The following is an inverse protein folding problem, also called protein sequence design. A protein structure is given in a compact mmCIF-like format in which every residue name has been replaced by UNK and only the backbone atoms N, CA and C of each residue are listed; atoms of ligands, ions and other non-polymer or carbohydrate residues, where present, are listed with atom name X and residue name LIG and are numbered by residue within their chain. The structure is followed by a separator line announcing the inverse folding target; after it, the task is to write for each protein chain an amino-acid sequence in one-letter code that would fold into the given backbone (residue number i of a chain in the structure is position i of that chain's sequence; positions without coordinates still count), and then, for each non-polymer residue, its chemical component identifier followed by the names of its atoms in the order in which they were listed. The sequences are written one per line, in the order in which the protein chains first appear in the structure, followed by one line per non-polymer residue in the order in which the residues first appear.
data_IF_054208428366
#
_entry.id   IF_054208428366
#
_cell.length_a   1.000
_cell.length_b   1.000
_cell.length_c   1.000
_cell.angle_alpha   90.00
_cell.angle_beta   90.00
_cell.angle_gamma   90.00
#
_symmetry.space_group_name_H-M   'P 1'
#
loop_
_entity.id
_entity.type
_entity.pdbx_description
1 polymer ?
#
# COMPACT_ATOMS: atom_id res chain seq x y z
N UNK A 1 30.86 -64.55 34.92
CA UNK A 1 30.44 -62.95 35.24
C UNK A 1 30.60 -62.06 34.06
N UNK A 2 29.23 -61.65 33.77
CA UNK A 2 29.17 -60.90 32.47
C UNK A 2 29.46 -59.20 32.97
N UNK A 3 29.76 -58.56 32.20
CA UNK A 3 29.87 -56.83 32.73
C UNK A 3 28.70 -56.17 32.33
N UNK A 4 28.65 -55.40 32.81
CA UNK A 4 27.08 -54.27 32.61
C UNK A 4 27.55 -52.99 32.45
N UNK A 5 26.44 -52.58 31.29
CA UNK A 5 27.15 -51.98 30.66
C UNK A 5 26.74 -50.44 30.94
N UNK A 6 27.82 -49.27 31.20
CA UNK A 6 27.72 -48.07 31.74
C UNK A 6 26.60 -46.93 31.02
N UNK A 7 25.23 -47.11 30.92
CA UNK A 7 24.45 -46.16 30.01
C UNK A 7 24.99 -44.72 30.03
N UNK A 8 25.57 -43.76 28.99
CA UNK A 8 25.71 -42.76 29.03
C UNK A 8 24.80 -41.77 28.58
N UNK A 9 24.66 -40.94 29.71
CA UNK A 9 23.32 -40.16 29.55
C UNK A 9 24.02 -38.41 28.73
N UNK A 10 23.75 -38.65 27.18
CA UNK A 10 23.41 -37.75 26.39
C UNK A 10 22.17 -36.55 27.08
N UNK A 11 22.94 -35.29 27.86
CA UNK A 11 22.10 -34.11 28.23
C UNK A 11 21.94 -33.54 26.98
N UNK A 12 20.64 -33.85 26.22
CA UNK A 12 20.34 -32.61 25.14
C UNK A 12 20.12 -31.12 25.81
N UNK A 13 20.91 -30.21 25.83
CA UNK A 13 20.79 -29.01 25.60
C UNK A 13 19.66 -28.53 25.04
N UNK A 14 18.09 -28.20 25.28
CA UNK A 14 17.54 -27.82 24.61
C UNK A 14 17.48 -25.92 25.24
N UNK A 15 18.26 -25.75 23.77
CA UNK A 15 18.58 -24.37 23.16
C UNK A 15 17.63 -23.18 23.14
N UNK A 16 16.71 -22.58 24.29
CA UNK A 16 15.66 -21.78 24.18
C UNK A 16 15.60 -20.74 22.54
N UNK A 17 15.52 -21.45 21.77
CA UNK A 17 15.16 -20.37 20.69
C UNK A 17 14.01 -19.45 20.95
N UNK A 18 14.51 -18.05 21.19
CA UNK A 18 13.54 -17.05 21.34
C UNK A 18 13.48 -16.21 20.69
N UNK A 19 12.32 -16.92 19.99
CA UNK A 19 11.38 -16.33 18.53
C UNK A 19 11.53 -15.16 18.56
N UNK A 20 12.02 -14.02 17.51
CA UNK A 20 12.38 -12.78 17.65
C UNK A 20 11.11 -12.59 17.63
N UNK A 21 10.49 -11.69 18.34
CA UNK A 21 8.86 -11.34 18.07
C UNK A 21 8.65 -10.63 16.31
N UNK A 22 7.61 -11.34 16.30
CA UNK A 22 7.28 -10.29 14.98
C UNK A 22 6.54 -9.54 14.89
N UNK A 23 7.12 -8.34 14.61
CA UNK A 23 7.04 -6.70 15.02
C UNK A 23 6.95 -6.04 12.99
N UNK A 24 5.95 -5.78 12.73
CA UNK A 24 5.56 -4.69 11.63
C UNK A 24 6.71 -3.57 11.66
N UNK A 25 7.12 -2.87 10.68
CA UNK A 25 8.66 -2.80 10.10
C UNK A 25 9.81 -3.02 10.85
N UNK A 26 10.63 -4.31 9.87
CA UNK A 26 11.25 -5.15 9.86
C UNK A 26 12.43 -4.41 11.11
N UNK A 27 12.73 -5.04 11.74
CA UNK A 27 13.84 -4.14 12.98
C UNK A 27 13.28 -3.38 13.86
N UNK A 28 11.63 -3.41 13.32
CA UNK A 28 10.96 -1.97 14.40
C UNK A 28 10.77 -2.58 16.00
N UNK A 29 9.65 -1.88 16.47
CA UNK A 29 9.27 -2.25 18.10
C UNK A 29 7.55 -1.56 17.74
N UNK A 30 6.97 -2.19 18.73
CA UNK A 30 5.40 -1.85 19.15
C UNK A 30 5.39 -0.39 20.09
N UNK A 31 4.33 0.24 18.80
CA UNK A 31 3.94 1.61 18.93
C UNK A 31 2.87 1.87 19.79
N UNK A 32 3.20 2.40 21.24
CA UNK A 32 1.80 2.64 21.37
C UNK A 32 0.65 3.74 20.53
N UNK A 33 -0.19 3.58 19.90
CA UNK A 33 -0.93 4.40 19.39
C UNK A 33 -1.26 5.56 19.97
N UNK A 34 -1.80 5.47 20.54
CA UNK A 34 -1.85 7.06 21.46
C UNK A 34 -0.69 8.28 21.59
N UNK A 35 0.45 7.37 21.55
CA UNK A 35 0.97 8.29 20.97
C UNK A 35 1.83 8.95 19.35
N UNK A 36 0.49 8.31 18.54
CA UNK A 36 0.68 8.64 16.89
C UNK A 36 -0.96 8.33 16.30
N UNK A 37 -1.58 8.79 17.05
CA UNK A 37 -3.41 8.51 16.96
C UNK A 37 -3.39 8.81 15.56
N UNK A 38 -2.22 9.37 14.84
CA UNK A 38 -2.88 10.29 12.94
C UNK A 38 -2.81 9.13 11.94
N UNK A 39 -1.96 7.58 12.55
CA UNK A 39 -1.58 6.78 11.79
C UNK A 39 -2.44 6.18 11.36
N UNK A 40 -2.90 5.71 9.95
CA UNK A 40 -4.50 4.79 9.36
C UNK A 40 -3.40 3.80 8.70
N UNK A 41 -4.74 2.74 9.42
CA UNK A 41 -3.94 1.05 8.41
C UNK A 41 -5.39 1.38 7.30
N UNK A 42 -5.25 1.34 6.07
CA UNK A 42 -5.67 0.83 4.79
C UNK A 42 -6.04 -0.26 3.90
N UNK A 43 -5.98 -1.17 4.97
CA UNK A 43 -5.82 -2.55 4.68
C UNK A 43 -4.19 -3.62 4.62
N UNK A 44 -4.07 -2.98 2.94
CA UNK A 44 -2.75 -3.56 2.51
C UNK A 44 -1.27 -2.55 2.69
N UNK A 45 -1.71 -1.14 2.97
CA UNK A 45 -1.22 -0.21 3.00
C UNK A 45 -1.79 0.30 4.25
N UNK A 46 -0.63 1.80 4.72
CA UNK A 46 -0.62 2.93 5.71
C UNK A 46 -0.41 3.61 5.13
N UNK A 47 -1.47 4.73 6.26
CA UNK A 47 -1.06 6.64 5.74
C UNK A 47 -1.61 6.95 7.20
N UNK A 48 -1.74 8.25 6.90
CA UNK A 48 -1.43 9.39 7.69
C UNK A 48 -2.37 10.71 7.75
N UNK A 49 -2.90 10.61 8.90
CA UNK A 49 -4.19 11.58 8.98
C UNK A 49 -3.54 13.10 9.11
N UNK A 50 -3.44 13.81 7.94
CA UNK A 50 -2.36 15.10 7.60
C UNK A 50 -3.90 16.59 7.84
N UNK A 51 -4.68 15.91 7.57
CA UNK A 51 -6.11 17.06 8.52
C UNK A 51 -7.32 15.96 8.54
N UNK A 52 -8.09 16.66 9.20
CA UNK A 52 -9.44 16.23 9.90
C UNK A 52 -9.93 15.10 8.99
N UNK A 53 -10.13 15.41 7.93
CA UNK A 53 -10.78 14.72 7.13
C UNK A 53 -9.62 14.29 6.24
N UNK A 54 -8.35 14.51 5.87
CA UNK A 54 -7.42 13.28 4.67
C UNK A 54 -6.62 12.78 5.21
N UNK A 55 -6.29 11.63 4.89
CA UNK A 55 -4.85 10.70 4.79
C UNK A 55 -3.98 11.11 3.81
N UNK A 56 -3.10 11.35 4.23
CA UNK A 56 -1.60 11.32 3.36
C UNK A 56 -1.20 9.66 2.92
N UNK A 57 -1.07 9.00 1.94
CA UNK A 57 -0.43 7.72 1.82
C UNK A 57 0.16 7.68 -0.01
N UNK A 58 0.63 6.21 -0.13
CA UNK A 58 1.56 6.24 -1.50
C UNK A 58 0.33 6.23 -2.85
N UNK A 59 0.43 6.79 -3.67
CA UNK A 59 -0.30 6.46 -4.40
C UNK A 59 -0.72 5.25 -5.36
N UNK A 60 0.60 4.06 -5.47
CA UNK A 60 0.10 2.68 -5.80
C UNK A 60 -0.72 2.17 -4.55
N UNK A 61 -0.64 2.38 -3.45
CA UNK A 61 -1.58 1.82 -2.69
C UNK A 61 -3.55 2.29 -3.29
N UNK A 62 -3.52 3.30 -4.01
CA UNK A 62 -4.61 3.47 -4.78
C UNK A 62 -4.84 3.19 -6.06
N UNK A 63 -3.81 3.64 -6.94
CA UNK A 63 -3.75 3.25 -8.45
C UNK A 63 -3.38 1.25 -8.67
N UNK A 64 -3.32 0.49 -8.26
CA UNK A 64 -3.28 -0.51 -7.92
C UNK A 64 -4.32 -1.72 -8.05
N UNK A 65 -5.62 -0.73 -7.55
CA UNK A 65 -6.92 -1.64 -7.39
C UNK A 65 -6.85 -2.31 -6.00
N UNK A 66 -6.84 -1.80 -4.80
CA UNK A 66 -7.74 -1.99 -3.36
C UNK A 66 -9.36 -2.11 -4.45
N UNK A 67 -9.50 -3.54 -4.09
CA UNK A 67 -10.44 -4.26 -4.89
C UNK A 67 -11.73 -4.06 -3.86
N UNK A 68 -12.60 -3.05 -4.31
CA UNK A 68 -13.76 -3.00 -3.21
C UNK A 68 -13.60 -2.57 -1.66
N UNK A 69 -13.95 -1.15 -1.48
CA UNK A 69 -13.82 -0.84 -0.17
C UNK A 69 -12.66 -0.21 0.30
N UNK A 70 -12.36 0.78 0.44
CA UNK A 70 -11.59 1.38 1.12
C UNK A 70 -12.10 1.27 2.76
N UNK A 71 -11.59 0.18 3.49
CA UNK A 71 -12.02 0.13 4.84
C UNK A 71 -10.86 0.83 5.77
N UNK A 72 -10.92 2.38 6.13
CA UNK A 72 -9.88 2.77 6.80
C UNK A 72 -9.72 2.56 8.39
N UNK A 73 -9.19 2.62 9.36
CA UNK A 73 -9.28 2.95 10.39
C UNK A 73 -7.38 3.43 10.91
N UNK A 74 -8.23 4.41 12.18
CA UNK A 74 -7.76 5.94 12.11
C UNK A 74 -7.05 5.69 13.79
N UNK A 75 -5.79 5.50 14.13
CA UNK A 75 -5.02 5.51 15.24
C UNK A 75 -5.54 4.04 16.04
N UNK A 76 -5.54 2.81 15.28
CA UNK A 76 -6.16 1.31 16.17
C UNK A 76 -4.95 0.72 16.46
N UNK A 77 -4.85 0.30 17.72
CA UNK A 77 -3.41 -0.54 17.94
C UNK A 77 -3.40 -1.92 17.24
N UNK A 78 -4.55 -2.44 16.71
CA UNK A 78 -4.32 -3.96 16.19
C UNK A 78 -5.35 -4.20 15.42
N UNK A 79 -5.53 -3.22 13.69
CA UNK A 79 -6.79 -3.64 13.19
C UNK A 79 -7.62 -5.11 13.12
N UNK A 80 -8.69 -5.35 13.41
CA UNK A 80 -9.11 -6.28 13.02
C UNK A 80 -10.44 -6.10 11.86
N UNK A 81 -10.34 -6.02 10.48
CA UNK A 81 -11.43 -5.83 9.73
C UNK A 81 -12.46 -6.75 9.93
N UNK A 82 -12.55 -7.76 10.39
CA UNK A 82 -13.41 -8.88 10.52
C UNK A 82 -14.21 -8.24 11.90
N UNK A 83 -13.99 -7.83 12.99
CA UNK A 83 -14.54 -7.39 13.85
C UNK A 83 -14.23 -5.82 14.35
N UNK A 84 -14.20 -4.91 13.78
CA UNK A 84 -14.09 -3.46 14.18
C UNK A 84 -15.16 -2.81 13.76
N UNK A 85 -15.44 -1.89 15.55
CA UNK A 85 -15.99 -1.34 15.86
C UNK A 85 -16.15 -0.44 14.57
N UNK A 86 -17.98 -0.26 13.83
CA UNK A 86 -18.29 1.12 13.22
C UNK A 86 -17.73 1.99 13.49
N UNK A 87 -17.62 2.53 14.76
CA UNK A 87 -17.00 4.37 15.13
C UNK A 87 -15.45 4.28 14.40
N UNK A 88 -14.58 3.31 14.81
CA UNK A 88 -13.46 3.01 14.45
C UNK A 88 -13.04 3.28 12.47
N UNK A 89 -14.40 3.26 11.97
CA UNK A 89 -13.64 2.90 10.41
C UNK A 89 -14.64 4.37 9.86
N UNK A 90 -13.41 4.32 8.91
CA UNK A 90 -14.10 5.78 7.85
C UNK A 90 -14.37 5.03 6.77
N UNK A 91 -15.40 6.02 5.72
CA UNK A 91 -15.49 5.87 4.51
C UNK A 91 -14.34 6.63 3.86
N UNK A 92 -14.63 6.53 2.47
CA UNK A 92 -14.33 7.38 1.48
C UNK A 92 -14.83 7.99 0.74
N UNK A 93 -14.61 9.51 0.54
CA UNK A 93 -15.64 10.32 -0.35
C UNK A 93 -15.11 10.48 -2.09
N UNK A 94 -13.72 10.39 -1.74
CA UNK A 94 -12.42 10.25 -2.92
C UNK A 94 -11.21 10.46 -2.64
N UNK A 95 -10.44 10.41 -3.56
CA UNK A 95 -9.02 9.95 -4.00
C UNK A 95 -8.43 11.12 -4.82
N UNK A 96 -7.07 11.38 -4.80
CA UNK A 96 -6.78 12.29 -5.64
C UNK A 96 -5.19 11.80 -5.95
N UNK A 97 -4.50 11.30 -6.73
CA UNK A 97 -3.24 11.05 -6.76
C UNK A 97 -2.51 12.36 -7.66
N UNK A 98 -1.07 12.48 -6.89
CA UNK A 98 0.20 13.44 -7.48
C UNK A 98 0.16 13.64 -9.09
N UNK A 99 -0.12 14.45 -9.88
CA UNK A 99 0.54 14.61 -10.97
C UNK A 99 1.70 13.75 -11.61
N UNK A 100 1.68 13.14 -12.75
CA UNK A 100 2.26 12.43 -13.32
C UNK A 100 3.29 11.31 -12.26
N UNK A 101 2.16 10.83 -11.26
CA UNK A 101 2.29 9.26 -10.91
C UNK A 101 2.62 8.24 -11.80
N UNK A 102 3.71 7.68 -11.60
CA UNK A 102 4.32 6.65 -12.96
C UNK A 102 4.98 5.29 -11.79
N UNK A 103 4.29 4.05 -11.95
CA UNK A 103 5.20 3.19 -11.22
C UNK A 103 5.67 2.63 -13.07
N UNK A 104 7.00 2.30 -12.48
CA UNK A 104 8.00 1.60 -13.39
C UNK A 104 8.34 0.37 -12.49
N UNK A 105 7.26 -0.65 -11.82
CA UNK A 105 7.79 -1.46 -10.98
C UNK A 105 7.04 -3.32 -11.60
N UNK A 106 7.43 -3.64 -13.06
CA UNK A 106 6.96 -4.86 -13.70
C UNK A 106 8.04 -5.96 -13.57
N UNK A 107 8.26 -6.43 -12.62
CA UNK A 107 8.85 -7.85 -12.30
C UNK A 107 10.39 -8.25 -11.97
N UNK A 108 11.22 -6.93 -12.30
CA UNK A 108 12.13 -6.85 -12.41
C UNK A 108 13.10 -6.68 -10.53
N UNK A 109 12.57 -7.73 -9.52
CA UNK A 109 12.39 -7.73 -8.13
C UNK A 109 13.79 -8.25 -7.81
N UNK A 110 14.61 -8.90 -9.21
CA UNK A 110 16.06 -9.59 -8.92
C UNK A 110 16.77 -8.25 -8.98
N UNK A 111 16.67 -7.28 -9.92
CA UNK A 111 17.67 -6.17 -10.19
C UNK A 111 16.54 -4.83 -9.60
N UNK A 112 16.97 -4.52 -7.83
CA UNK A 112 16.14 -3.26 -7.66
C UNK A 112 16.29 -2.18 -8.43
N UNK A 113 18.05 -2.00 -9.10
CA UNK A 113 18.25 -0.48 -9.61
C UNK A 113 17.08 -0.59 -11.17
N UNK A 114 16.43 -1.16 -11.48
CA UNK A 114 15.49 -1.16 -12.40
C UNK A 114 13.80 -0.91 -12.01
N UNK A 115 13.64 -0.44 -10.55
CA UNK A 115 12.06 -0.29 -9.74
C UNK A 115 12.57 0.81 -9.37
N UNK A 116 11.62 1.55 -9.58
CA UNK A 116 11.60 3.35 -9.45
C UNK A 116 9.39 3.54 -9.53
N UNK A 117 9.54 4.64 -8.46
CA UNK A 117 8.25 5.26 -8.21
C UNK A 117 8.54 6.94 -8.81
N UNK A 118 7.52 7.51 -10.07
CA UNK A 118 7.39 8.95 -9.66
C UNK A 118 6.59 9.20 -9.07
N UNK A 119 6.26 10.48 -8.03
CA UNK A 119 5.56 11.39 -7.59
C UNK A 119 4.67 10.35 -7.05
N UNK A 120 5.00 8.92 -6.31
CA UNK A 120 3.93 8.21 -5.73
C UNK A 120 3.68 8.50 -4.08
N UNK A 121 2.67 9.90 -4.11
CA UNK A 121 1.68 10.52 -3.47
C UNK A 121 0.59 10.59 -3.58
N UNK A 122 -0.50 10.17 -2.86
CA UNK A 122 -2.02 10.61 -3.04
C UNK A 122 -2.24 10.73 -1.80
N UNK A 123 -3.91 10.94 -1.58
CA UNK A 123 -4.83 11.89 -0.56
C UNK A 123 -6.31 10.91 -0.76
N UNK A 124 -6.65 10.51 0.28
CA UNK A 124 -7.65 10.10 0.85
C UNK A 124 -8.37 11.18 1.16
N UNK A 125 -9.97 11.23 0.94
CA UNK A 125 -10.63 11.96 1.30
C UNK A 125 -11.36 11.43 2.14
N UNK A 126 -11.71 11.49 3.55
CA UNK A 126 -12.74 10.87 4.35
C UNK A 126 -14.19 11.06 4.09
N UNK A 127 -15.01 10.25 4.09
CA UNK A 127 -16.78 10.37 4.38
C UNK A 127 -16.52 11.60 5.65
N UNK A 128 -16.23 11.63 6.85
CA UNK A 128 -16.40 12.59 7.52
C UNK A 128 -14.99 12.59 8.21
N UNK A 129 -15.15 13.91 8.90
CA UNK A 129 -13.82 14.09 10.18
C UNK A 129 -13.35 13.43 11.24
N UNK A 130 -11.84 13.01 11.47
CA UNK A 130 -12.04 11.94 12.62
C UNK A 130 -11.82 13.16 13.88
N UNK A 131 -12.48 12.58 15.01
CA UNK A 131 -12.65 13.46 16.29
C UNK A 131 -11.50 12.92 17.15
N UNK A 132 -11.37 14.21 17.70
CA UNK A 132 -10.53 13.73 19.24
C UNK A 132 -8.98 13.57 18.52
N UNK A 133 -8.48 13.38 17.33
CA UNK A 133 -6.57 13.18 16.34
C UNK A 133 -6.58 14.44 16.19
N UNK A 134 -5.44 14.95 16.90
CA UNK A 134 -4.93 15.96 15.94
C UNK A 134 -3.91 15.79 14.90
N UNK A 135 -4.35 15.50 13.77
CA UNK A 135 -3.47 15.34 12.43
C UNK A 135 -2.15 15.94 12.49
N UNK A 136 -1.24 15.35 11.93
CA UNK A 136 0.50 14.75 11.78
C UNK A 136 0.63 16.29 10.99
N UNK A 137 1.96 17.02 11.70
CA UNK A 137 2.26 18.31 10.80
C UNK A 137 2.82 17.61 9.55
N UNK A 138 3.17 18.05 8.16
CA UNK A 138 4.11 17.83 6.97
C UNK A 138 4.73 19.02 6.95
N UNK A 139 5.90 18.46 6.23
CA UNK A 139 7.22 18.97 6.05
C UNK A 139 6.54 20.07 4.89
N UNK A 140 6.68 20.90 4.88
CA UNK A 140 6.47 22.33 3.64
C UNK A 140 7.95 22.87 3.16
N UNK A 141 8.18 23.76 1.91
CA UNK A 141 9.21 23.61 1.52
C UNK A 141 10.50 24.62 2.03
N UNK A 142 9.81 25.54 3.38
CA UNK A 142 11.20 25.76 4.24
C UNK A 142 11.54 24.76 5.32
N UNK A 143 11.06 23.36 5.32
CA UNK A 143 11.61 22.90 5.90
C UNK A 143 12.54 21.24 5.49
N UNK A 144 13.32 22.46 4.63
CA UNK A 144 15.01 21.78 4.48
C UNK A 144 15.71 21.40 5.58
N UNK A 145 15.31 21.52 6.62
CA UNK A 145 16.53 21.17 7.44
C UNK A 145 16.59 20.14 8.00
N UNK A 146 15.35 19.67 7.91
CA UNK A 146 14.36 18.14 8.42
C UNK A 146 14.95 17.02 7.72
N UNK A 147 15.52 17.19 6.44
CA UNK A 147 15.42 16.31 5.17
C UNK A 147 17.02 16.03 5.31
N UNK A 148 18.16 16.68 5.84
CA UNK A 148 19.23 16.28 5.67
C UNK A 148 19.81 15.03 6.16
N UNK A 149 20.37 14.93 4.50
CA UNK A 149 21.22 13.30 5.79
C UNK A 149 22.06 13.18 6.96
N UNK A 150 21.61 12.28 7.58
CA UNK A 150 21.85 11.86 8.78
C UNK A 150 20.81 12.65 10.02
N UNK A 151 20.03 12.98 9.51
CA UNK A 151 18.62 13.29 10.46
C UNK A 151 17.93 12.19 11.04
N UNK A 152 18.05 11.57 12.25
CA UNK A 152 17.35 11.25 12.88
C UNK A 152 16.02 10.95 12.56
N UNK A 153 15.23 10.05 12.23
CA UNK A 153 13.96 9.51 11.53
C UNK A 153 13.33 8.09 12.12
N UNK A 154 11.92 8.40 11.92
CA UNK A 154 11.33 7.50 12.76
C UNK A 154 10.16 6.87 11.41
N UNK A 155 10.08 5.64 11.22
CA UNK A 155 8.80 5.36 10.22
C UNK A 155 8.01 4.37 11.38
N UNK A 156 7.00 4.43 10.71
CA UNK A 156 5.40 3.60 11.05
C UNK A 156 4.82 3.01 10.21
N UNK A 157 4.13 1.56 10.71
CA UNK A 157 3.73 1.04 9.51
C UNK A 157 3.02 -0.11 10.19
N UNK A 158 1.66 -0.60 9.47
CA UNK A 158 1.31 -1.75 9.84
C UNK A 158 1.41 -3.29 8.89
N UNK A 159 2.50 -2.49 8.28
CA UNK A 159 2.60 -4.00 7.24
C UNK A 159 3.48 -4.96 8.27
N UNK A 160 3.99 -5.83 7.00
CA UNK A 160 4.77 -7.69 7.87
C UNK A 160 6.18 -7.02 8.62
N UNK A 161 6.55 -7.76 9.28
CA UNK A 161 7.56 -8.14 9.94
C UNK A 161 9.14 -8.85 9.94
N UNK A 162 8.97 -9.96 8.97
CA UNK A 162 9.65 -10.61 8.44
C UNK A 162 8.45 -10.91 7.15
N UNK A 163 9.62 -12.02 6.19
CA UNK A 163 8.97 -12.29 4.80
C UNK A 163 7.65 -13.19 5.39
N UNK A 164 6.99 -13.18 4.98
CA UNK A 164 5.48 -14.04 4.69
C UNK A 164 5.70 -14.90 3.94
N UNK A 165 5.57 -16.37 4.23
CA UNK A 165 5.92 -17.50 3.43
C UNK A 165 4.47 -17.26 2.41
N UNK A 166 4.59 -17.63 0.99
CA UNK A 166 3.27 -17.83 0.54
C UNK A 166 2.34 -19.20 0.81
N UNK A 167 1.58 -18.40 0.71
CA UNK A 167 0.07 -19.15 1.30
C UNK A 167 -0.15 -18.91 3.25
N UNK A 168 0.51 -18.51 3.64
CA UNK A 168 0.36 -18.26 4.53
C UNK A 168 -0.49 -16.76 5.05
N UNK A 169 -1.42 -16.66 5.74
CA UNK A 169 -1.90 -15.41 6.28
C UNK A 169 -1.26 -14.45 7.00
N UNK A 170 -0.79 -13.13 6.79
CA UNK A 170 -0.02 -12.77 7.55
C UNK A 170 -0.82 -12.60 9.26
N UNK A 171 -0.37 -12.97 10.13
CA UNK A 171 -1.27 -12.51 11.66
C UNK A 171 -1.40 -10.96 11.71
N UNK A 172 -1.75 -10.77 12.53
CA UNK A 172 -2.87 -9.18 12.82
C UNK A 172 -1.72 -8.23 13.71
N UNK A 173 -0.93 -7.91 12.80
CA UNK A 173 0.27 -7.13 13.74
C UNK A 173 -0.04 -5.75 14.15
N UNK A 174 0.17 -5.58 15.54
CA UNK A 174 0.03 -3.99 16.51
C UNK A 174 0.78 -2.90 15.45
N UNK A 175 0.30 -1.94 15.58
CA UNK A 175 0.78 -0.64 14.83
C UNK A 175 2.54 -0.97 15.68
N UNK A 176 3.87 -0.93 14.51
CA UNK A 176 5.23 -0.38 14.93
C UNK A 176 5.60 0.19 14.34
N UNK A 177 7.15 0.85 14.86
CA UNK A 177 7.99 1.76 14.42
C UNK A 177 9.62 1.28 15.01
N UNK A 178 10.30 2.31 14.12
CA UNK A 178 11.72 2.35 14.14
C UNK A 178 12.04 3.17 13.61
N UNK A 179 13.74 3.05 14.14
CA UNK A 179 14.49 4.40 14.11
C UNK A 179 15.17 4.01 13.00
N UNK A 180 15.91 5.05 11.81
CA UNK A 180 16.90 4.89 11.77
C UNK A 180 17.46 6.15 10.96
N UNK A 181 18.68 6.47 9.76
CA UNK A 181 19.17 7.82 9.74
C UNK A 181 18.75 8.21 7.74
N UNK A 182 18.61 9.24 7.87
CA UNK A 182 18.62 9.82 6.31
C UNK A 182 19.88 9.65 5.74
N UNK A 183 19.75 9.51 4.49
CA UNK A 183 20.87 8.93 3.74
C UNK A 183 21.33 10.09 2.39
N UNK A 184 22.37 10.52 1.81
CA UNK A 184 22.73 11.35 1.07
C UNK A 184 22.16 10.79 -0.80
N UNK A 185 21.22 11.56 -1.48
CA UNK A 185 21.07 10.92 -2.36
C UNK A 185 22.58 10.56 -3.25
N UNK A 186 23.29 10.73 -3.37
CA UNK A 186 24.94 10.35 -3.98
C UNK A 186 24.78 8.64 -3.19
N UNK A 187 24.38 8.62 -1.61
CA UNK A 187 25.10 7.37 -1.17
C UNK A 187 23.78 6.39 -1.59
N UNK A 188 22.23 6.74 -1.75
CA UNK A 188 21.68 6.18 -2.40
C UNK A 188 21.48 5.41 -3.61
N UNK A 189 22.07 6.69 -4.72
CA UNK A 189 22.60 5.69 -6.03
C UNK A 189 23.70 4.83 -5.84
N UNK A 190 23.74 4.36 -5.14
CA UNK A 190 25.36 3.42 -4.79
C UNK A 190 24.43 2.44 -5.14
N UNK A 191 23.02 2.59 -4.50
CA UNK A 191 22.03 0.91 -4.22
C UNK A 191 21.38 1.49 -5.52
N UNK A 192 20.94 2.18 -6.06
CA UNK A 192 19.94 2.18 -6.91
C UNK A 192 20.54 3.31 -8.12
N UNK A 193 21.11 3.18 -9.15
CA UNK A 193 21.88 3.65 -10.19
C UNK A 193 20.56 4.10 -10.93
N UNK A 194 20.52 5.84 -11.04
CA UNK A 194 19.50 6.61 -12.06
C UNK A 194 17.85 6.54 -11.48
N UNK A 195 18.01 5.64 -10.85
CA UNK A 195 16.26 5.44 -9.87
C UNK A 195 15.33 6.29 -8.90
N UNK A 196 17.06 7.44 -8.66
CA UNK A 196 16.55 8.23 -7.32
C UNK A 196 16.06 9.54 -7.82
N UNK A 197 15.13 10.11 -7.57
CA UNK A 197 14.36 11.77 -8.55
C UNK A 197 15.02 12.41 -6.84
N UNK A 198 14.69 13.83 -7.63
CA UNK A 198 14.88 14.88 -6.70
C UNK A 198 13.31 14.75 -5.51
N UNK A 199 12.71 14.59 -5.83
CA UNK A 199 11.30 13.95 -5.00
C UNK A 199 11.45 12.89 -4.36
N UNK A 200 12.37 12.78 -4.23
CA UNK A 200 12.85 11.21 -3.04
C UNK A 200 13.73 11.62 -2.26
N UNK A 201 13.43 10.74 -0.75
CA UNK A 201 14.25 10.75 0.43
C UNK A 201 14.40 9.25 0.60
N UNK A 202 15.64 9.33 0.85
CA UNK A 202 16.42 7.68 1.15
C UNK A 202 16.96 8.26 2.68
N UNK A 203 16.58 6.90 3.64
CA UNK A 203 17.15 6.40 4.67
C UNK A 203 17.44 5.32 4.86
N UNK A 204 18.22 4.76 5.73
CA UNK A 204 19.20 3.43 5.72
C UNK A 204 19.33 3.45 7.46
N UNK A 205 19.13 1.70 8.10
CA UNK A 205 19.70 1.78 9.27
C UNK A 205 21.17 0.90 8.87
N UNK A 206 21.71 0.86 9.37
CA UNK A 206 23.80 0.60 9.62
C UNK A 206 23.75 -0.42 10.44
N UNK A 207 22.73 -0.51 11.40
CA UNK A 207 23.19 -1.51 12.62
C UNK A 207 21.84 -2.76 12.34
N UNK A 208 22.31 -3.94 12.77
CA UNK A 208 21.53 -5.31 12.81
C UNK A 208 20.69 -5.53 13.91
N UNK A 209 19.65 -5.98 14.43
CA UNK A 209 18.91 -6.05 13.47
C UNK A 209 17.99 -4.96 12.16
N UNK A 210 18.11 -4.46 11.15
CA UNK A 210 18.16 -3.49 10.19
C UNK A 210 16.69 -3.08 10.32
N UNK A 211 16.43 -1.50 10.99
CA UNK A 211 14.97 -1.27 10.46
C UNK A 211 14.82 -0.65 9.22
N UNK A 212 13.70 -1.61 9.14
CA UNK A 212 13.03 -0.90 7.04
C UNK A 212 11.96 -1.17 6.79
N UNK A 213 11.17 -0.41 5.90
CA UNK A 213 9.55 -0.82 6.13
C UNK A 213 9.70 -2.03 4.93
N UNK A 214 8.30 -2.85 5.09
CA UNK A 214 8.59 -4.07 4.67
C UNK A 214 6.52 -4.00 4.23
N UNK A 215 6.53 -4.73 3.44
CA UNK A 215 4.57 -4.99 2.72
C UNK A 215 3.91 -4.68 3.60
N UNK A 216 3.21 -3.50 3.31
CA UNK A 216 2.08 -3.14 4.17
C UNK A 216 2.40 -1.86 5.06
N UNK A 217 3.58 -1.38 4.78
CA UNK A 217 4.10 -0.16 5.55
C UNK A 217 4.04 0.66 4.32
N UNK A 218 3.87 0.13 2.93
CA UNK A 218 3.52 1.43 1.78
C UNK A 218 2.65 2.67 2.17
N UNK A 219 3.20 3.97 1.90
CA UNK A 219 2.03 4.83 2.33
C UNK A 219 2.44 5.63 3.54
N UNK A 220 2.88 4.68 4.55
CA UNK A 220 3.27 4.95 6.20
C UNK A 220 4.43 6.37 5.98
N UNK A 221 4.15 6.85 7.68
CA UNK A 221 5.23 8.26 7.19
C UNK A 221 6.49 7.64 7.54
N UNK A 222 7.22 8.72 6.92
CA UNK A 222 8.69 9.02 7.91
C UNK A 222 8.52 10.01 8.43
N UNK A 223 9.10 10.41 9.57
CA UNK A 223 8.91 11.10 10.72
C UNK A 223 9.98 12.15 11.24
N UNK A 224 10.32 12.95 10.85
CA UNK A 224 11.32 13.92 11.80
C UNK A 224 11.24 14.31 13.23
N UNK A 225 11.62 14.11 14.41
CA UNK A 225 11.07 14.36 15.27
C UNK A 225 12.00 15.78 15.58
N UNK A 226 10.98 16.99 15.90
CA UNK A 226 10.70 18.50 16.62
C UNK A 226 10.68 19.10 17.67
N UNK A 227 11.02 19.80 18.57
CA UNK A 227 10.50 20.34 19.91
C UNK A 227 9.23 20.33 20.02
N UNK A 228 8.70 20.60 19.27
CA UNK A 228 7.41 20.83 18.84
C UNK A 228 6.25 19.83 18.54
N UNK A 229 6.96 18.32 18.20
CA UNK A 229 6.26 17.49 17.91
C UNK A 229 6.95 16.89 16.35
N UNK A 230 6.03 15.61 16.43
CA UNK A 230 6.65 15.36 14.57
C UNK A 230 6.10 15.73 13.61
N UNK A 231 7.02 15.95 12.89
CA UNK A 231 6.95 16.63 11.41
C UNK A 231 6.98 15.26 10.11
N UNK A 232 5.91 15.12 9.59
CA UNK A 232 6.06 13.86 8.25
C UNK A 232 6.57 14.78 7.37
N UNK A 233 7.87 14.25 6.90
CA UNK A 233 9.00 14.50 5.91
C UNK A 233 8.95 13.29 4.62
N UNK A 234 8.33 12.16 4.80
CA UNK A 234 8.29 10.86 3.81
C UNK A 234 7.17 10.17 3.73
N UNK A 235 6.67 9.56 2.64
CA UNK A 235 5.69 8.48 2.09
C UNK A 235 6.53 7.37 2.00
N UNK A 236 6.05 6.24 2.61
CA UNK A 236 6.96 5.05 2.23
C UNK A 236 6.74 4.62 0.75
N UNK A 237 7.58 4.34 0.41
CA UNK A 237 7.02 4.82 -1.22
C UNK A 237 7.98 2.79 -2.42
N UNK A 238 9.09 2.84 -2.01
CA UNK A 238 10.07 1.54 -2.41
C UNK A 238 10.85 1.31 -2.04
N UNK A 239 12.07 0.12 -2.45
CA UNK A 239 13.44 0.45 -2.44
C UNK A 239 14.09 -0.97 -1.78
N UNK A 240 13.65 -1.21 -0.59
CA UNK A 240 14.23 -2.02 0.46
C UNK A 240 13.94 -3.23 0.34
N UNK A 241 12.54 -3.87 -0.70
CA UNK A 241 12.08 -4.58 -0.29
C UNK A 241 12.46 -5.61 -1.93
N UNK A 242 13.11 -6.68 -1.72
CA UNK A 242 13.31 -7.56 -3.05
C UNK A 242 12.79 -8.78 -2.53
N UNK A 243 12.22 -9.30 -4.08
CA UNK A 243 11.36 -10.44 -3.60
C UNK A 243 11.78 -11.97 -3.21
N UNK A 244 13.14 -12.09 -3.31
CA UNK A 244 13.90 -13.25 -2.72
C UNK A 244 14.48 -13.09 -1.96
N UNK A 245 14.26 -12.19 -1.11
CA UNK A 245 14.59 -11.97 0.24
C UNK A 245 13.66 -11.40 1.09
N UNK A 246 13.83 -11.68 2.47
CA UNK A 246 12.78 -11.23 3.63
C UNK A 246 13.15 -9.50 3.47
N UNK A 247 11.91 -9.09 4.50
CA UNK A 247 12.37 -7.66 4.69
C UNK A 247 13.10 -7.82 5.79
N UNK A 248 14.42 -6.83 5.82
CA UNK A 248 15.67 -7.19 6.72
C UNK A 248 16.57 -7.63 5.85
N UNK A 249 16.69 -8.23 4.86
CA UNK A 249 17.64 -9.10 4.58
C UNK A 249 18.70 -8.54 3.42
N UNK A 250 17.94 -7.53 2.84
CA UNK A 250 18.36 -7.15 1.37
C UNK A 250 19.73 -5.87 2.05
N UNK A 251 19.71 -5.46 2.77
CA UNK A 251 20.52 -4.17 3.08
C UNK A 251 20.67 -3.05 2.28
N UNK A 252 19.69 -2.61 1.66
CA UNK A 252 19.48 -1.59 0.56
C UNK A 252 18.84 -0.44 1.48
N UNK A 253 18.53 1.02 1.12
CA UNK A 253 18.21 1.93 1.55
C UNK A 253 16.99 1.33 0.97
N UNK A 254 15.97 2.59 2.18
CA UNK A 254 14.40 2.54 1.75
C UNK A 254 14.59 3.63 0.69
N UNK A 255 13.16 3.97 0.06
CA UNK A 255 13.33 5.13 -0.50
C UNK A 255 11.76 6.19 -0.28
N UNK A 256 11.43 6.69 0.11
CA UNK A 256 10.37 7.43 0.36
C UNK A 256 10.58 8.76 -0.85
N UNK A 257 9.03 8.94 -0.63
CA UNK A 257 8.46 10.19 -1.53
C UNK A 257 8.44 11.40 -0.41
N UNK A 258 9.20 12.78 -0.89
CA UNK A 258 10.18 13.98 -0.03
C UNK A 258 8.32 14.61 -0.34
N UNK A 259 7.80 14.74 1.18
CA UNK A 259 6.72 15.19 1.02
C UNK A 259 6.58 17.20 1.35
N UNK A 260 7.80 17.65 1.17
CA UNK A 260 8.06 19.09 1.01
C UNK A 260 7.78 19.66 -0.60
N UNK A 261 7.87 18.61 -1.43
CA UNK A 261 7.78 18.65 -3.06
C UNK A 261 6.65 18.85 -3.07
N UNK A 262 5.09 17.68 -2.73
CA UNK A 262 4.29 17.69 -2.77
C UNK A 262 3.29 18.52 -1.83
N UNK A 263 3.94 19.90 -1.23
CA UNK A 263 2.88 20.36 -0.05
C UNK A 263 1.58 21.00 -0.63
N UNK A 264 2.28 21.60 -1.66
CA UNK A 264 0.49 22.48 -2.31
C UNK A 264 0.12 21.41 -2.76
N UNK A 265 -0.13 20.21 -3.06
CA UNK A 265 -0.72 19.43 -3.57
C UNK A 265 -1.62 18.89 -2.52
N UNK A 266 -0.96 18.44 -1.31
CA UNK A 266 -1.37 17.67 -0.42
C UNK A 266 -2.22 18.82 0.35
N UNK A 267 -1.91 20.10 0.60
CA UNK A 267 -2.81 20.89 0.92
C UNK A 267 -3.40 21.85 0.53
N UNK A 268 -4.16 21.60 -1.05
CA UNK A 268 -5.02 22.14 -1.53
C UNK A 268 -6.37 21.88 -1.17
N UNK A 269 -7.16 23.31 -0.63
CA UNK A 269 -8.31 23.78 -0.19
C UNK A 269 -9.13 22.54 -1.20
N UNK A 270 -9.44 22.31 -2.55
CA UNK A 270 -9.95 21.87 -3.29
C UNK A 270 -9.18 20.92 -4.29
N UNK A 271 -8.68 19.50 -3.61
CA UNK A 271 -7.58 18.63 -4.05
C UNK A 271 -8.59 18.12 -5.85
N UNK A 272 -8.14 18.02 -6.80
CA UNK A 272 -8.54 17.56 -8.28
C UNK A 272 -8.85 15.96 -7.67
N UNK A 273 -9.93 15.76 -7.79
CA UNK A 273 -10.37 14.05 -7.16
C UNK A 273 -10.25 13.20 -8.71
N UNK A 274 -9.58 12.14 -8.49
CA UNK A 274 -9.96 10.90 -9.08
C UNK A 274 -11.67 11.00 -9.69
N UNK A 275 -12.11 10.02 -10.83
CA UNK A 275 -13.23 9.64 -11.17
C UNK A 275 -13.95 8.37 -9.98
N UNK A 276 -13.63 8.69 -9.35
CA UNK A 276 -13.82 7.38 -8.36
C UNK A 276 -15.39 7.31 -7.59
N UNK A 277 -15.34 5.80 -7.59
CA UNK A 277 -16.30 5.00 -7.10
C UNK A 277 -16.14 3.61 -5.88
N UNK A 278 -17.00 3.34 -5.34
CA UNK A 278 -16.96 2.36 -4.51
C UNK A 278 -18.18 1.03 -5.13
N UNK A 279 -18.83 1.57 -5.65
CA UNK A 279 -19.95 0.79 -6.21
C UNK A 279 -19.59 -0.17 -7.53
N UNK A 280 -20.05 -1.36 -7.21
CA UNK A 280 -19.87 -2.43 -8.28
C UNK A 280 -20.50 -2.40 -9.29
N UNK A 281 -19.75 -2.43 -10.28
CA UNK A 281 -20.27 -2.96 -11.78
C UNK A 281 -21.91 -4.35 -11.86
N UNK A 282 -22.59 -3.41 -12.37
CA UNK A 282 -23.73 -4.63 -12.31
C UNK A 282 -23.65 -5.10 -13.91
N UNK A 283 -24.48 -6.81 -14.22
CA UNK A 283 -24.62 -7.14 -15.16
C UNK A 283 -26.19 -7.70 -15.28
N UNK A 284 -26.64 -7.10 -16.76
CA UNK A 284 -27.81 -7.90 -16.78
C UNK A 284 -27.79 -8.44 -18.16
N UNK A 285 -28.92 -9.40 -18.69
CA UNK A 285 -29.18 -9.95 -19.73
C UNK A 285 -28.71 -11.72 -19.97
N UNK A 286 -28.88 -12.13 -20.66
CA UNK A 286 -28.68 -13.91 -20.72
C UNK A 286 -27.80 -13.99 -22.00
N UNK A 287 -28.15 -13.86 -23.55
CA UNK A 287 -27.95 -14.06 -25.15
C UNK A 287 -26.97 -12.78 -25.34
N UNK A 288 -27.26 -11.78 -24.59
CA UNK A 288 -26.54 -10.08 -24.65
C UNK A 288 -26.65 -10.09 -23.32
N UNK A 289 -25.31 -9.88 -22.33
CA UNK A 289 -25.16 -9.46 -21.65
C UNK A 289 -24.96 -7.69 -21.88
N UNK A 290 -25.43 -6.85 -20.95
CA UNK A 290 -25.32 -5.76 -20.76
C UNK A 290 -24.11 -5.15 -19.39
N UNK A 291 -23.46 -4.19 -19.35
CA UNK A 291 -22.84 -4.09 -18.43
C UNK A 291 -22.94 -2.60 -17.96
N UNK A 292 -23.52 -2.30 -16.33
CA UNK A 292 -23.50 -0.80 -16.46
C UNK A 292 -22.77 0.04 -15.24
N UNK A 293 -22.27 0.86 -15.99
CA UNK A 293 -21.32 1.65 -15.43
C UNK A 293 -22.19 2.57 -14.21
N UNK A 294 -21.19 2.01 -12.79
CA UNK A 294 -21.81 3.09 -11.60
C UNK A 294 -22.15 4.19 -11.52
N UNK A 295 -21.65 5.07 -10.70
CA UNK A 295 -21.80 6.45 -10.47
C UNK A 295 -20.41 7.16 -10.28
N UNK A 296 -19.86 7.56 -10.23
CA UNK A 296 -18.38 7.99 -9.84
C UNK A 296 -18.52 9.34 -9.90
N UNK A 297 -17.77 9.40 -8.43
CA UNK A 297 -17.67 10.90 -8.43
C UNK A 297 -16.44 11.86 -9.52
N UNK A 298 -15.83 12.99 -9.12
CA UNK A 298 -14.90 13.85 -9.93
C UNK A 298 -15.05 13.58 -11.02
N UNK A 299 -16.17 13.71 -11.63
CA UNK A 299 -17.46 14.27 -13.01
C UNK A 299 -16.29 13.70 -14.41
N UNK A 300 -16.59 12.65 -14.11
CA UNK A 300 -15.53 11.70 -15.23
C UNK A 300 -15.98 12.38 -16.54
N UNK A 301 -14.89 12.80 -17.84
CA UNK A 301 -14.84 12.98 -18.86
C UNK A 301 -15.36 11.95 -19.95
N UNK A 302 -14.86 10.48 -19.68
CA UNK A 302 -15.02 9.30 -20.35
C UNK A 302 -15.40 8.39 -19.71
N UNK A 303 -15.79 7.75 -19.95
CA UNK A 303 -16.04 6.02 -19.58
C UNK A 303 -15.96 5.18 -20.54
N UNK A 304 -14.84 3.91 -20.16
CA UNK A 304 -14.78 3.21 -21.67
C UNK A 304 -15.15 1.50 -21.07
N UNK A 305 -15.48 1.14 -21.95
CA UNK A 305 -15.83 -0.49 -20.73
C UNK A 305 -14.79 -1.70 -21.65
N UNK A 306 -14.81 -2.59 -20.94
CA UNK A 306 -14.10 -3.87 -21.86
C UNK A 306 -14.54 -5.00 -21.46
N UNK A 307 -14.62 -6.13 -22.16
CA UNK A 307 -14.99 -7.43 -21.53
C UNK A 307 -13.70 -8.57 -21.75
N UNK A 308 -13.93 -9.15 -20.51
CA UNK A 308 -12.91 -10.01 -20.49
C UNK A 308 -13.05 -11.67 -19.92
N UNK A 309 -11.95 -12.42 -20.13
CA UNK A 309 -11.54 -13.34 -19.41
C UNK A 309 -10.66 -13.47 -18.00
N UNK A 310 -11.37 -13.47 -17.01
CA UNK A 310 -10.24 -13.12 -15.50
C UNK A 310 -9.07 -14.10 -15.25
N UNK A 311 -8.37 -13.38 -14.99
CA UNK A 311 -6.66 -13.96 -14.97
C UNK A 311 -6.06 -15.15 -14.34
N UNK A 312 -6.94 -15.39 -13.31
CA UNK A 312 -6.57 -16.54 -12.18
C UNK A 312 -7.43 -17.59 -12.89
N UNK A 313 -6.92 -18.60 -12.14
CA UNK A 313 -7.47 -20.29 -12.70
C UNK A 313 -8.01 -20.78 -11.43
N UNK A 314 -8.05 -20.36 -10.13
CA UNK A 314 -8.25 -20.93 -9.21
C UNK A 314 -10.05 -20.38 -8.56
N UNK A 315 -10.60 -20.62 -7.39
CA UNK A 315 -11.59 -20.04 -7.19
C UNK A 315 -11.59 -18.94 -6.92
N UNK A 316 -12.36 -18.10 -8.02
CA UNK A 316 -12.45 -17.22 -8.29
C UNK A 316 -13.72 -16.83 -7.60
N UNK A 317 -13.03 -15.75 -6.42
CA UNK A 317 -14.37 -15.02 -5.73
C UNK A 317 -15.37 -14.27 -6.28
N UNK A 318 -16.86 -14.83 -6.56
CA UNK A 318 -17.48 -14.42 -7.55
C UNK A 318 -18.35 -12.59 -7.26
N UNK A 319 -17.20 -11.89 -6.30
CA UNK A 319 -17.53 -10.64 -5.72
C UNK A 319 -16.34 -10.23 -5.57
N UNK A 320 -15.31 -10.52 -6.25
CA UNK A 320 -13.99 -9.71 -6.00
C UNK A 320 -13.83 -9.33 -7.55
N UNK A 321 -13.04 -8.20 -7.55
CA UNK A 321 -12.08 -7.61 -8.90
C UNK A 321 -11.58 -8.62 -9.60
N UNK A 322 -11.03 -8.56 -10.58
CA UNK A 322 -9.95 -9.57 -11.38
C UNK A 322 -9.26 -8.68 -12.50
N UNK A 323 -8.00 -8.42 -12.82
CA UNK A 323 -7.36 -8.20 -14.12
C UNK A 323 -7.73 -8.93 -15.50
N UNK A 324 -8.40 -8.42 -16.26
CA UNK A 324 -9.39 -9.47 -17.71
C UNK A 324 -8.07 -9.27 -18.39
N UNK A 325 -7.89 -10.56 -19.18
CA UNK A 325 -7.17 -10.78 -20.83
C UNK A 325 -8.77 -10.17 -21.27
N UNK A 326 -8.70 -9.15 -21.84
CA UNK A 326 -9.52 -8.76 -22.86
C UNK A 326 -9.56 -8.99 -23.83
N UNK A 327 -10.80 -9.44 -24.36
CA UNK A 327 -11.70 -9.82 -25.64
C UNK A 327 -11.50 -8.79 -26.41
N UNK A 328 -10.62 -9.03 -27.38
CA UNK A 328 -10.70 -7.99 -28.41
C UNK A 328 -12.01 -7.56 -29.35
N UNK A 329 -11.73 -6.25 -29.33
CA UNK A 329 -13.07 -5.62 -29.89
C UNK A 329 -14.53 -5.35 -28.98
N UNK A 330 -14.09 -6.18 -27.48
CA UNK A 330 -15.24 -6.04 -26.67
C UNK A 330 -15.11 -5.08 -26.09
N UNK A 331 -15.46 -4.10 -26.57
CA UNK A 331 -15.21 -2.28 -25.62
C UNK A 331 -16.50 -1.96 -25.59
N UNK A 332 -17.34 -2.47 -25.95
CA UNK A 332 -18.95 -1.34 -25.75
C UNK A 332 -19.44 -2.01 -24.16
N UNK A 333 -20.58 -1.38 -23.56
CA UNK A 333 -21.50 -1.93 -22.87
C UNK A 333 -21.95 -3.33 -22.73
N UNK A 334 -21.84 -3.35 -24.22
CA UNK A 334 -23.27 -4.79 -24.71
C UNK A 334 -22.22 -5.73 -25.32
N UNK A 335 -22.16 -7.57 -24.91
CA UNK A 335 -21.12 -8.65 -25.17
C UNK A 335 -22.71 -9.31 -25.59
N UNK A 336 -22.37 -10.17 -26.38
CA UNK A 336 -23.15 -11.35 -26.95
C UNK A 336 -22.29 -12.89 -26.73
N UNK A 337 -22.75 -13.25 -26.03
CA UNK A 337 -22.32 -14.84 -25.15
C UNK A 337 -22.45 -15.91 -26.08
N UNK A 338 -21.61 -16.74 -25.84
CA UNK A 338 -22.22 -18.42 -26.63
C UNK A 338 -21.52 -18.19 -28.00
N UNK A 339 -20.25 -17.45 -28.19
CA UNK A 339 -19.47 -17.42 -29.26
C UNK A 339 -18.49 -18.60 -29.27
N UNK A 340 -17.68 -18.88 -29.97
CA UNK A 340 -16.90 -20.01 -29.91
C UNK A 340 -15.50 -19.33 -28.99
N UNK A 341 -15.54 -18.18 -29.44
CA UNK A 341 -14.15 -17.37 -27.82
C UNK A 341 -14.42 -17.63 -26.84
N UNK A 342 -15.98 -17.92 -26.14
CA UNK A 342 -16.68 -17.46 -24.90
C UNK A 342 -17.18 -18.32 -24.27
N UNK A 343 -17.95 -20.01 -25.20
CA UNK A 343 -18.40 -20.72 -24.55
C UNK A 343 -17.47 -21.64 -23.73
N UNK A 344 -18.16 -21.62 -22.34
CA UNK A 344 -17.33 -22.60 -21.21
C UNK A 344 -16.72 -21.48 -19.95
N UNK A 345 -16.60 -20.50 -20.81
CA UNK A 345 -15.11 -19.45 -19.66
C UNK A 345 -16.16 -18.74 -18.80
N UNK A 346 -15.62 -18.26 -17.78
CA UNK A 346 -15.97 -17.05 -16.97
C UNK A 346 -15.98 -15.97 -17.24
N UNK A 347 -16.92 -14.43 -17.82
CA UNK A 347 -16.66 -12.84 -18.50
C UNK A 347 -16.77 -12.54 -17.62
N UNK A 348 -16.02 -11.53 -17.21
CA UNK A 348 -16.37 -10.34 -16.49
C UNK A 348 -16.19 -8.95 -17.45
N UNK A 349 -16.98 -7.83 -17.24
CA UNK A 349 -16.83 -6.48 -17.24
C UNK A 349 -15.93 -5.40 -16.32
N UNK A 350 -15.01 -4.39 -17.37
CA UNK A 350 -14.43 -3.66 -16.40
C UNK A 350 -15.08 -2.23 -17.05
N UNK A 351 -15.06 -1.48 -15.95
CA UNK A 351 -15.54 0.10 -16.27
C UNK A 351 -14.45 0.86 -15.95
N UNK A 352 -13.95 1.72 -16.78
CA UNK A 352 -13.19 2.38 -16.47
C UNK A 352 -13.48 3.86 -16.74
N UNK A 353 -13.32 4.97 -15.81
CA UNK A 353 -13.87 5.85 -15.50
C UNK A 353 -12.52 7.02 -15.81
N UNK A 354 -12.26 7.82 -16.54
CA UNK A 354 -11.57 8.73 -16.73
C UNK A 354 -11.94 10.53 -16.56
N UNK A 355 -10.73 11.30 -16.17
CA UNK A 355 -11.17 12.38 -16.12
C UNK A 355 -9.16 12.83 -16.11
N UNK A 356 -9.16 14.48 -15.99
CA UNK A 356 -7.63 15.04 -15.89
C UNK A 356 -6.84 14.49 -14.71
N UNK A 357 -6.96 14.16 -13.78
CA UNK A 357 -6.19 13.73 -12.45
C UNK A 357 -5.98 12.15 -12.53
N UNK A 358 -6.52 11.26 -13.43
CA UNK A 358 -6.67 9.73 -13.57
C UNK A 358 -7.51 9.39 -13.85
N UNK A 359 -7.56 8.02 -13.64
CA UNK A 359 -8.82 7.14 -13.93
C UNK A 359 -8.67 6.07 -12.71
N UNK A 360 -10.33 5.82 -12.99
CA UNK A 360 -10.52 4.59 -12.10
C UNK A 360 -10.82 3.49 -12.58
N UNK A 361 -10.77 2.09 -12.26
CA UNK A 361 -11.20 0.67 -13.14
C UNK A 361 -12.37 0.14 -11.55
N UNK A 362 -12.88 -0.05 -12.02
CA UNK A 362 -13.95 -1.24 -11.33
C UNK A 362 -14.93 -2.57 -12.27
N UNK A 363 -14.65 -3.47 -11.61
CA UNK A 363 -15.51 -4.79 -12.22
C UNK A 363 -16.47 -5.08 -12.01
N UNK A 364 -17.49 -6.08 -12.65
CA UNK A 364 -18.53 -6.80 -12.68
C UNK A 364 -17.75 -8.01 -11.64
N UNK A 365 -18.90 -8.82 -11.18
CA UNK A 365 -19.18 -10.16 -11.19
C UNK A 365 -18.57 -11.03 -12.21
N UNK A 366 -18.64 -12.05 -12.14
CA UNK A 366 -18.01 -13.20 -13.38
C UNK A 366 -19.29 -13.52 -13.64
N UNK A 367 -19.92 -14.05 -14.67
CA UNK A 367 -21.05 -14.81 -15.52
C UNK A 367 -20.60 -15.75 -16.46
N UNK A 368 -21.44 -16.86 -16.36
CA UNK A 368 -21.29 -18.10 -17.79
C UNK A 368 -21.25 -17.03 -18.96
N UNK A 369 -20.24 -17.78 -19.97
CA UNK A 369 -20.15 -17.01 -21.48
C UNK A 369 -20.43 -17.60 -22.63
#
# INVERSE_FOLDING_TARGET
MRASPSLLAIVAAAGLTIAAPALAVSGGTTVDVKTVPFVANLGSCTGTLIAPDRVLTAAHCIDQGVGNRFILTIGVANPDFANLPKADTYGVKGVSIAPGFKLAFPFAHKRPQNATAVNDVALILLDRPVPDVTPVAIAGPDDAALEQPGTGVRLLGYGDTQPVKPGVLPPRLPLQGGDLRLISKPSCLKAYPHAVLDTDICGQDESAPLTQPCAGDSGGPLLAQTPNGPVQIGVTSWGSEVKEKGCGQAHLPAVWMRVSKFHDFLTAAHPVLLPFTQDKVTLTGKSTLTCHAPAFTGSPAKITYHWGIPRFKGHLIPQQPHPLTAIKGATTSRFKTGTTKTRGKQLACSVTATNASGHWTVYSPTVAG
#
